data_IF_450200967371
#
_entry.id   IF_450200967371
#
_cell.length_a   1.000
_cell.length_b   1.000
_cell.length_c   1.000
_cell.angle_alpha   90.00
_cell.angle_beta   90.00
_cell.angle_gamma   90.00
#
_symmetry.space_group_name_H-M   'P 1'
#
loop_
_entity.id
_entity.type
_entity.pdbx_description
1 polymer ?
#
# COMPACT_ATOMS: atom_id res chain seq x y z
N UNK A 1 30.11 10.09 -2.21
CA UNK A 1 28.86 11.04 -1.24
C UNK A 1 28.02 10.89 -2.20
N UNK A 2 26.80 10.77 -2.11
CA UNK A 2 25.33 10.42 -2.34
C UNK A 2 24.93 11.98 -2.24
N UNK A 3 24.32 12.05 -3.78
CA UNK A 3 23.68 13.34 -4.00
C UNK A 3 23.01 13.73 -3.02
N UNK A 4 22.32 14.55 -2.42
CA UNK A 4 20.88 14.80 -1.51
C UNK A 4 19.79 15.88 -2.33
N UNK A 5 19.05 15.22 -2.62
CA UNK A 5 17.63 16.29 -3.01
C UNK A 5 17.57 17.16 -1.85
N UNK A 6 17.03 18.92 -2.33
CA UNK A 6 16.91 19.82 -1.88
C UNK A 6 15.32 20.29 -2.18
N UNK A 7 14.49 20.68 -1.48
CA UNK A 7 13.09 20.88 -2.56
C UNK A 7 13.30 22.61 -2.00
N UNK A 8 12.28 23.76 -2.83
CA UNK A 8 12.83 24.69 -3.11
C UNK A 8 12.35 25.40 -1.08
N UNK A 9 12.02 24.77 -0.63
CA UNK A 9 11.83 25.35 1.01
C UNK A 9 12.91 24.51 2.10
N UNK A 10 13.67 23.95 1.35
CA UNK A 10 15.36 23.68 1.92
C UNK A 10 15.06 21.94 3.14
N UNK A 11 13.63 21.13 2.71
CA UNK A 11 13.97 20.13 2.87
C UNK A 11 14.23 18.85 2.03
N UNK A 12 15.16 17.82 2.94
CA UNK A 12 15.44 16.92 1.89
C UNK A 12 14.36 15.57 1.32
N UNK A 13 14.71 15.43 -0.04
CA UNK A 13 13.65 14.59 -0.63
C UNK A 13 14.42 13.39 -0.14
N UNK A 14 13.97 12.42 0.48
CA UNK A 14 14.26 11.00 0.65
C UNK A 14 13.51 9.40 0.76
N UNK A 15 12.16 10.19 -0.06
CA UNK A 15 10.75 9.05 0.03
C UNK A 15 10.34 9.44 -1.52
N UNK A 16 10.56 8.39 -2.23
CA UNK A 16 9.61 8.48 -3.70
C UNK A 16 8.34 7.16 -3.56
N UNK A 17 6.93 7.48 -4.03
CA UNK A 17 6.34 6.35 -4.28
C UNK A 17 5.77 6.36 -5.79
N UNK A 18 5.57 5.38 -5.76
CA UNK A 18 5.94 4.58 -7.32
C UNK A 18 4.16 3.54 -7.40
N UNK A 19 3.38 4.35 -8.29
CA UNK A 19 2.14 3.32 -9.11
C UNK A 19 2.72 2.25 -10.15
N UNK A 20 2.51 1.12 -9.51
CA UNK A 20 2.77 -0.01 -10.88
C UNK A 20 1.98 -0.09 -11.22
N UNK A 21 0.55 -0.33 -10.98
CA UNK A 21 -0.88 -1.05 -12.17
C UNK A 21 -1.84 0.14 -11.64
N UNK A 22 -2.88 0.58 -12.81
CA UNK A 22 -3.96 1.21 -12.55
C UNK A 22 -5.46 -0.33 -12.10
N UNK A 23 -4.53 -1.16 -12.17
CA UNK A 23 -5.58 -1.98 -11.98
C UNK A 23 -6.02 -2.48 -10.76
N UNK A 24 -7.76 -2.80 -10.14
CA UNK A 24 -7.75 -3.17 -8.49
C UNK A 24 -9.13 -4.46 -8.69
N UNK A 25 -8.68 -4.99 -7.81
CA UNK A 25 -9.75 -6.19 -7.67
C UNK A 25 -11.03 -6.08 -6.58
N UNK A 26 -11.13 -3.95 -6.13
CA UNK A 26 -12.26 -3.69 -5.86
C UNK A 26 -12.50 -2.86 -7.02
N UNK A 27 -13.79 -1.96 -6.61
CA UNK A 27 -14.35 -0.72 -7.01
C UNK A 27 -15.35 0.41 -5.95
N UNK A 28 -14.05 0.77 -5.30
CA UNK A 28 -14.72 1.94 -4.36
C UNK A 28 -14.87 3.22 -4.82
N UNK A 29 -16.28 3.55 -4.35
CA UNK A 29 -16.94 4.53 -4.82
C UNK A 29 -16.70 5.88 -4.91
N UNK A 30 -15.57 5.99 -3.98
CA UNK A 30 -14.80 7.40 -3.94
C UNK A 30 -13.41 7.58 -4.80
N UNK A 31 -13.07 6.45 -5.26
CA UNK A 31 -11.78 6.12 -6.26
C UNK A 31 -11.98 5.82 -7.52
N UNK A 32 -13.16 4.62 -7.70
CA UNK A 32 -13.50 4.28 -9.26
C UNK A 32 -15.17 3.87 -9.54
N UNK A 33 -15.85 5.04 -9.27
CA UNK A 33 -17.38 4.96 -9.07
C UNK A 33 -17.70 4.52 -10.60
N UNK A 34 -17.51 4.84 -11.87
CA UNK A 34 -17.93 4.90 -13.11
C UNK A 34 -17.16 3.77 -13.99
N UNK A 35 -15.87 3.18 -13.06
CA UNK A 35 -14.81 2.48 -14.22
C UNK A 35 -13.92 3.36 -14.58
N UNK A 36 -12.88 2.76 -15.07
CA UNK A 36 -11.38 3.45 -15.41
C UNK A 36 -11.17 2.80 -16.60
N UNK A 37 -10.96 4.06 -17.58
CA UNK A 37 -10.11 3.06 -18.68
C UNK A 37 -8.85 2.89 -18.36
N UNK A 38 -8.39 1.58 -18.63
CA UNK A 38 -7.51 0.92 -17.76
C UNK A 38 -6.35 0.95 -19.07
N UNK A 39 -4.91 1.79 -18.65
CA UNK A 39 -4.04 1.66 -19.64
C UNK A 39 -3.60 0.39 -20.73
N UNK A 40 -3.06 0.47 -21.19
CA UNK A 40 -2.66 -1.01 -22.09
C UNK A 40 -1.75 -1.55 -21.26
N UNK A 41 -1.30 -2.78 -21.12
CA UNK A 41 -0.29 -3.35 -20.43
C UNK A 41 0.67 -2.95 -21.07
N UNK A 42 0.71 -2.88 -22.15
CA UNK A 42 2.38 -2.28 -23.14
C UNK A 42 2.59 -1.22 -22.76
N UNK A 43 1.91 -0.35 -22.24
CA UNK A 43 1.87 1.06 -21.89
C UNK A 43 2.53 1.59 -20.11
N UNK A 44 2.08 0.24 -19.41
CA UNK A 44 2.98 -0.03 -17.94
C UNK A 44 4.38 -0.02 -18.24
N UNK A 45 4.88 0.58 -17.58
CA UNK A 45 6.57 0.28 -16.69
C UNK A 45 6.30 -1.35 -16.98
N UNK A 46 7.79 -1.65 -17.11
CA UNK A 46 8.10 -3.31 -16.73
C UNK A 46 8.47 -3.41 -15.19
N UNK A 47 8.73 -3.84 -14.64
CA UNK A 47 9.22 -4.09 -13.15
C UNK A 47 11.03 -3.97 -13.30
N UNK A 48 11.35 -4.46 -14.42
CA UNK A 48 12.79 -3.48 -15.07
C UNK A 48 12.96 -2.45 -14.82
N UNK A 49 12.12 -1.64 -15.62
CA UNK A 49 12.38 0.31 -16.02
C UNK A 49 12.34 1.00 -14.47
N UNK A 50 10.97 0.06 -13.57
CA UNK A 50 10.76 0.35 -12.36
C UNK A 50 12.13 0.52 -11.01
N UNK A 51 12.56 -1.02 -11.72
CA UNK A 51 13.97 -0.95 -11.12
C UNK A 51 15.06 -0.02 -11.14
N UNK A 52 15.13 0.22 -12.54
CA UNK A 52 16.25 1.18 -13.06
C UNK A 52 16.17 2.80 -12.95
N UNK A 53 14.55 2.97 -12.26
CA UNK A 53 13.98 4.08 -12.15
C UNK A 53 14.41 4.26 -10.44
N UNK A 54 13.99 3.31 -9.34
CA UNK A 54 14.73 2.94 -8.53
C UNK A 54 16.10 3.34 -7.89
N UNK A 55 16.67 2.39 -8.90
CA UNK A 55 18.31 2.68 -8.75
C UNK A 55 19.07 4.12 -9.07
N UNK A 56 18.28 4.78 -9.90
CA UNK A 56 18.71 6.06 -10.01
C UNK A 56 18.00 7.33 -9.46
N UNK A 57 17.15 6.48 -8.56
CA UNK A 57 16.18 7.59 -6.88
C UNK A 57 17.38 7.25 -6.18
N UNK A 58 17.89 6.27 -5.87
CA UNK A 58 18.86 5.78 -5.01
C UNK A 58 19.90 6.47 -5.08
N UNK A 59 20.65 6.64 -6.29
CA UNK A 59 21.77 7.35 -6.25
C UNK A 59 21.44 9.32 -6.19
N UNK A 60 20.36 9.64 -6.00
CA UNK A 60 19.65 11.19 -5.99
C UNK A 60 19.43 11.29 -4.61
N UNK A 61 19.98 9.90 -3.73
CA UNK A 61 19.24 10.11 -2.04
C UNK A 61 18.00 9.63 -1.54
N UNK A 62 16.95 9.36 -2.48
CA UNK A 62 16.00 8.37 -2.32
C UNK A 62 16.38 7.21 -0.81
N UNK A 63 16.00 6.95 -0.40
CA UNK A 63 15.95 6.06 0.77
C UNK A 63 14.84 5.05 1.24
N UNK A 64 13.67 5.24 0.81
CA UNK A 64 12.58 4.99 0.56
C UNK A 64 11.52 4.74 -0.30
N UNK A 65 11.19 3.41 -0.54
CA UNK A 65 10.00 3.54 -1.75
C UNK A 65 8.59 2.58 -1.04
N UNK A 66 7.62 3.69 -1.85
CA UNK A 66 6.18 2.82 -1.02
C UNK A 66 6.08 2.80 -2.70
N UNK A 67 5.23 1.30 -2.58
CA UNK A 67 4.94 0.31 -3.73
C UNK A 67 3.39 0.50 -3.75
N UNK A 68 2.69 1.54 -4.92
CA UNK A 68 1.24 1.63 -4.77
C UNK A 68 0.23 1.28 -6.16
N UNK A 69 -0.62 1.33 -6.83
CA UNK A 69 -1.23 1.47 -7.56
C UNK A 69 -2.72 1.81 -7.51
N UNK A 70 -3.27 1.14 -8.31
CA UNK A 70 -5.33 0.21 -8.24
C UNK A 70 -4.88 -0.69 -6.97
N UNK A 71 -4.79 -1.93 -6.91
CA UNK A 71 -4.17 -2.87 -6.11
C UNK A 71 -2.95 -3.29 -6.67
N UNK A 72 -1.48 -2.78 -6.18
CA UNK A 72 -0.40 -3.11 -6.28
C UNK A 72 0.23 -5.10 -6.42
N UNK A 73 -0.84 -5.65 -5.37
CA UNK A 73 -1.01 -6.95 -5.15
C UNK A 73 -1.49 -7.84 -6.18
N UNK A 74 -2.81 -7.41 -7.17
CA UNK A 74 -3.06 -8.12 -8.21
C UNK A 74 -1.95 -8.16 -9.31
N UNK A 75 -0.86 -7.25 -9.26
CA UNK A 75 -0.16 -7.29 -10.37
C UNK A 75 0.77 -8.24 -10.01
N UNK A 76 1.23 -9.54 -11.15
CA UNK A 76 1.90 -10.82 -10.77
C UNK A 76 3.19 -10.24 -10.86
N UNK A 77 4.02 -10.84 -9.77
CA UNK A 77 5.47 -10.25 -9.37
C UNK A 77 6.00 -9.49 -8.56
N UNK A 78 4.61 -8.92 -8.20
CA UNK A 78 4.63 -7.49 -7.22
C UNK A 78 5.67 -7.70 -6.19
N UNK A 79 5.50 -9.27 -5.49
CA UNK A 79 6.17 -9.90 -4.25
C UNK A 79 7.83 -9.77 -4.38
N UNK A 80 8.45 -9.93 -5.80
CA UNK A 80 10.01 -10.23 -6.40
C UNK A 80 10.26 -8.92 -6.57
N UNK A 81 9.30 -7.69 -7.31
CA UNK A 81 9.75 -6.46 -7.24
C UNK A 81 10.19 -5.83 -5.98
N UNK A 82 9.82 -5.87 -4.93
CA UNK A 82 9.41 -5.62 -3.45
C UNK A 82 10.82 -5.68 -3.17
N UNK A 83 11.03 -7.43 -3.62
CA UNK A 83 12.54 -8.12 -3.34
C UNK A 83 14.23 -7.06 -4.17
N UNK A 84 13.68 -7.39 -5.08
CA UNK A 84 14.78 -6.30 -6.19
C UNK A 84 14.67 -5.29 -5.62
N UNK A 85 14.03 -4.17 -5.49
CA UNK A 85 14.14 -3.02 -5.10
C UNK A 85 15.19 -2.96 -3.35
N UNK A 86 14.46 -3.60 -2.48
CA UNK A 86 15.24 -3.78 -1.33
C UNK A 86 16.23 -4.27 -1.52
N UNK A 87 17.23 -4.76 -2.64
CA UNK A 87 18.43 -4.85 -2.44
C UNK A 87 19.09 -3.68 -3.25
N UNK A 88 18.75 -2.86 -3.58
CA UNK A 88 19.00 -1.73 -3.94
C UNK A 88 20.18 -0.74 -3.06
N UNK A 89 21.66 -0.89 -3.53
CA UNK A 89 22.02 -0.44 -2.01
C UNK A 89 21.64 1.46 -2.48
N UNK A 90 21.90 2.12 -0.58
CA UNK A 90 20.81 2.87 -0.59
C UNK A 90 19.42 3.14 -0.37
N UNK A 91 18.84 1.83 -1.00
CA UNK A 91 17.46 2.05 -0.05
C UNK A 91 17.28 1.21 1.17
N UNK A 92 16.56 2.61 2.10
CA UNK A 92 16.46 1.88 3.25
C UNK A 92 15.44 1.00 3.96
N UNK A 93 14.20 1.63 2.82
CA UNK A 93 13.09 0.80 3.59
C UNK A 93 12.03 1.11 2.89
N UNK A 94 11.61 -0.13 1.94
CA UNK A 94 10.28 -0.56 1.18
C UNK A 94 8.78 -0.86 1.77
N UNK A 95 7.81 0.00 1.64
CA UNK A 95 6.97 -0.37 2.03
C UNK A 95 5.54 -0.27 0.73
N UNK A 96 4.74 -1.19 1.14
CA UNK A 96 3.45 -1.45 0.41
C UNK A 96 2.17 -0.58 0.68
N UNK A 97 1.27 -0.32 -0.13
CA UNK A 97 0.27 0.18 0.04
C UNK A 97 -0.75 -0.38 -0.37
N UNK A 98 -2.20 -1.44 0.06
CA UNK A 98 -2.88 -2.04 -0.67
C UNK A 98 -4.03 -2.07 0.06
N UNK A 99 -5.31 -2.51 -0.68
CA UNK A 99 -6.37 -3.25 0.09
C UNK A 99 -6.52 -4.14 1.18
N UNK A 100 -5.56 -4.72 0.82
CA UNK A 100 -5.11 -6.36 2.18
C UNK A 100 -6.30 -7.02 1.83
N UNK A 101 -7.11 -7.54 0.39
CA UNK A 101 -7.71 -9.10 -0.03
C UNK A 101 -6.52 -9.51 0.02
N UNK A 102 -5.56 -9.30 -0.81
CA UNK A 102 -4.71 -10.37 -1.14
C UNK A 102 -3.58 -10.82 -0.42
N UNK A 103 -3.87 -9.80 0.76
CA UNK A 103 -2.52 -9.67 1.54
C UNK A 103 -1.82 -10.81 2.21
N UNK A 104 -2.71 -11.58 3.04
CA UNK A 104 -2.86 -12.53 3.69
C UNK A 104 -2.04 -14.38 2.60
N UNK A 105 -2.51 -13.97 1.66
CA UNK A 105 -2.00 -15.01 1.12
C UNK A 105 -0.70 -14.99 0.36
N UNK A 106 -0.10 -13.80 0.39
CA UNK A 106 1.01 -13.03 -0.10
C UNK A 106 2.34 -12.93 1.00
N UNK A 107 1.90 -12.88 2.35
CA UNK A 107 2.31 -12.20 3.09
C UNK A 107 3.91 -13.01 3.69
N UNK A 108 4.13 -14.32 3.06
CA UNK A 108 5.28 -15.38 3.62
C UNK A 108 6.32 -14.72 2.48
N UNK A 109 5.36 -14.57 1.09
CA UNK A 109 6.93 -14.18 0.14
C UNK A 109 7.42 -12.34 0.13
N UNK A 110 6.55 -11.77 0.67
CA UNK A 110 6.52 -10.11 0.91
C UNK A 110 7.74 -10.43 2.15
N UNK A 111 7.51 -11.07 3.16
CA UNK A 111 8.66 -11.01 4.43
C UNK A 111 9.83 -11.58 3.75
N UNK A 112 9.64 -12.75 2.93
CA UNK A 112 11.33 -13.10 2.21
C UNK A 112 11.77 -12.90 1.15
N UNK A 113 11.02 -11.34 1.01
CA UNK A 113 11.86 -10.02 -0.24
C UNK A 113 11.63 -9.23 0.76
N UNK A 114 11.53 -9.07 2.15
CA UNK A 114 12.10 -7.84 2.87
C UNK A 114 11.30 -6.51 3.25
N UNK A 115 10.09 -6.82 2.88
CA UNK A 115 8.98 -5.82 3.02
C UNK A 115 8.92 -5.66 4.36
N UNK A 116 8.85 -3.78 5.20
CA UNK A 116 9.48 -3.30 5.74
C UNK A 116 7.86 -2.73 7.07
N UNK A 117 7.33 -2.50 6.02
CA UNK A 117 6.46 -1.99 6.79
C UNK A 117 4.90 -2.28 5.26
N UNK A 118 3.34 -2.27 5.74
CA UNK A 118 2.18 -2.11 4.99
C UNK A 118 1.19 -0.91 5.35
N UNK A 119 0.52 -0.46 4.73
CA UNK A 119 -0.77 0.59 4.89
C UNK A 119 -2.05 -0.29 4.02
N UNK A 120 -2.51 -0.92 5.21
CA UNK A 120 -3.86 -1.13 4.51
C UNK A 120 -5.06 -0.26 4.77
N UNK A 121 -5.62 -0.01 3.36
CA UNK A 121 -6.73 0.92 3.02
C UNK A 121 -7.95 0.00 3.53
N UNK A 122 -8.66 0.30 4.77
CA UNK A 122 -10.02 0.13 5.70
C UNK A 122 -10.32 1.09 6.29
N UNK A 123 -11.96 0.99 5.71
CA UNK A 123 -12.60 2.50 5.66
C UNK A 123 -14.00 1.80 7.20
N UNK A 124 -14.13 0.54 7.20
CA UNK A 124 -15.20 0.53 7.86
C UNK A 124 -15.07 -1.32 8.39
N UNK A 125 -15.33 -1.41 9.99
CA UNK A 125 -15.18 -2.95 10.23
C UNK A 125 -17.11 -3.68 10.41
N UNK A 126 -17.78 -2.96 9.05
CA UNK A 126 -19.29 -2.80 9.30
C UNK A 126 -19.34 -4.32 7.76
N UNK A 127 -19.21 -5.22 7.38
CA UNK A 127 -19.53 -5.91 6.33
C UNK A 127 -20.37 -5.21 5.00
N UNK A 128 -21.44 -5.07 6.07
CA UNK A 128 -22.61 -4.12 4.74
C UNK A 128 -22.13 -2.61 4.17
N UNK A 129 -21.49 -1.87 5.37
CA UNK A 129 -20.96 -0.79 4.79
C UNK A 129 -19.29 -0.79 4.10
N UNK A 130 -18.87 -1.92 4.19
CA UNK A 130 -17.63 -2.58 3.22
C UNK A 130 -18.11 -3.13 2.17
N UNK A 131 -19.21 -3.40 1.51
CA UNK A 131 -19.45 -3.95 0.55
C UNK A 131 -19.94 -2.90 -0.01
N UNK A 132 -20.72 -1.80 0.46
CA UNK A 132 -21.96 -0.55 -0.07
C UNK A 132 -20.04 0.64 -0.22
N UNK A 133 -19.36 0.38 0.32
CA UNK A 133 -17.53 1.00 -0.32
C UNK A 133 -17.26 0.98 -1.24
N UNK A 134 -17.37 -0.82 -1.09
CA UNK A 134 -15.97 -1.24 -1.96
C UNK A 134 -16.53 -2.03 -3.52
N UNK A 135 -17.85 -2.25 -3.10
CA UNK A 135 -18.09 -2.71 -4.16
C UNK A 135 -18.27 -4.53 -4.05
N UNK A 136 -17.35 -4.77 -3.11
CA UNK A 136 -17.19 -6.37 -3.03
C UNK A 136 -17.26 -6.57 -1.33
N UNK A 137 -17.62 -8.27 -1.24
CA UNK A 137 -17.84 -8.46 -0.22
C UNK A 137 -16.45 -9.09 0.38
N UNK A 138 -15.40 -8.71 1.21
CA UNK A 138 -14.24 -9.10 1.42
C UNK A 138 -13.35 -8.78 2.21
N UNK A 139 -14.36 -7.90 3.23
CA UNK A 139 -13.68 -7.79 4.57
C UNK A 139 -13.11 -8.52 5.48
N UNK A 140 -13.45 -10.25 5.57
CA UNK A 140 -12.99 -10.96 6.41
C UNK A 140 -11.53 -10.99 5.36
N UNK A 141 -11.53 -11.41 4.30
CA UNK A 141 -9.90 -10.89 3.90
C UNK A 141 -8.67 -10.02 4.20
N UNK A 142 -9.15 -9.30 4.46
CA UNK A 142 -8.88 -8.00 4.96
C UNK A 142 -8.27 -8.04 6.43
N UNK A 143 -9.01 -8.12 7.28
CA UNK A 143 -8.92 -8.52 8.73
C UNK A 143 -7.88 -9.83 8.50
N UNK A 144 -8.23 -11.21 7.86
CA UNK A 144 -7.16 -11.78 7.94
C UNK A 144 -5.84 -11.63 7.26
N UNK A 145 -5.59 -10.29 6.64
CA UNK A 145 -4.13 -9.61 5.93
C UNK A 145 -4.00 -8.91 6.75
N UNK A 146 -4.32 -8.40 7.61
CA UNK A 146 -3.99 -7.57 9.04
C UNK A 146 -3.11 -8.23 9.66
N UNK A 147 -4.33 -9.48 10.22
CA UNK A 147 -3.89 -10.48 11.47
C UNK A 147 -2.13 -11.16 10.97
N UNK A 148 -2.19 -11.61 9.88
CA UNK A 148 -0.51 -12.28 9.15
C UNK A 148 -0.07 -11.03 8.99
N UNK A 149 0.30 -9.91 8.92
CA UNK A 149 0.86 -9.02 8.64
C UNK A 149 1.23 -8.41 10.40
N UNK A 150 0.37 -8.62 11.14
CA UNK A 150 0.78 -8.63 12.47
C UNK A 150 1.68 -9.84 13.02
N UNK A 151 1.31 -10.86 12.48
CA UNK A 151 2.25 -12.41 13.50
C UNK A 151 3.34 -12.03 12.70
N UNK A 152 3.14 -11.50 11.57
CA UNK A 152 4.81 -11.35 10.62
C UNK A 152 5.70 -10.76 11.28
N UNK A 153 5.35 -9.69 12.12
CA UNK A 153 6.32 -8.99 12.76
C UNK A 153 6.43 -7.16 12.07
N UNK A 154 5.27 -7.12 10.70
CA UNK A 154 5.77 -6.18 9.62
C UNK A 154 4.86 -5.19 10.41
N UNK A 155 5.40 -3.78 10.43
CA UNK A 155 4.72 -2.76 10.69
C UNK A 155 3.29 -2.60 10.17
N UNK A 156 2.28 -2.26 11.05
CA UNK A 156 0.81 -2.31 9.77
C UNK A 156 0.62 -0.88 10.46
N UNK A 157 -0.07 -0.19 9.25
CA UNK A 157 -0.82 0.90 9.17
C UNK A 157 -1.84 0.62 8.22
N UNK A 158 -2.98 1.06 9.39
CA UNK A 158 -4.47 1.45 8.75
C UNK A 158 -5.00 2.57 8.24
N UNK A 159 -5.00 2.95 7.05
CA UNK A 159 -6.10 4.13 6.61
C UNK A 159 -7.07 4.33 6.31
N UNK A 160 -7.81 5.21 6.75
CA UNK A 160 -9.31 5.15 6.74
C UNK A 160 -10.17 6.33 6.39
N UNK A 161 -10.82 6.62 5.28
CA UNK A 161 -11.06 7.69 4.51
C UNK A 161 -12.72 7.33 5.21
N UNK A 162 -13.00 8.72 6.25
CA UNK A 162 -13.90 8.87 6.64
C UNK A 162 -14.99 9.46 5.84
N UNK A 163 -16.29 8.88 5.74
CA UNK A 163 -17.40 9.78 4.77
C UNK A 163 -18.48 9.26 5.38
N UNK A 164 -18.98 10.90 5.47
CA UNK A 164 -20.41 11.60 5.90
C UNK A 164 -21.45 10.20 5.73
N UNK A 165 -22.08 10.08 6.93
CA UNK A 165 -23.57 9.13 6.69
C UNK A 165 -22.78 7.91 6.67
N UNK A 166 -21.64 7.32 6.12
CA UNK A 166 -21.74 5.93 5.83
C UNK A 166 -20.98 5.25 6.92
N UNK A 167 -19.45 5.84 6.79
CA UNK A 167 -18.59 5.13 8.24
C UNK A 167 -18.33 6.05 9.59
N UNK A 168 -18.48 7.12 9.47
CA UNK A 168 -18.40 8.33 9.97
C UNK A 168 -18.18 8.15 11.84
N UNK A 169 -19.33 7.34 11.89
CA UNK A 169 -19.49 7.07 13.38
C UNK A 169 -19.01 5.87 13.98
N UNK A 170 -17.83 4.97 13.28
CA UNK A 170 -17.11 3.69 13.40
C UNK A 170 -16.25 4.31 13.58
N UNK A 171 -15.46 4.89 13.59
CA UNK A 171 -13.86 5.43 13.66
C UNK A 171 -13.62 4.90 15.24
N UNK A 172 -14.29 5.02 15.82
CA UNK A 172 -14.02 4.36 17.66
C UNK A 172 -13.47 2.36 17.74
N UNK A 173 -14.50 1.75 16.78
CA UNK A 173 -14.41 0.61 16.23
C UNK A 173 -12.96 0.68 15.72
N UNK A 174 -12.67 1.50 14.57
CA UNK A 174 -11.02 1.28 13.89
C UNK A 174 -10.21 1.29 14.80
N UNK A 175 -10.12 2.64 15.65
CA UNK A 175 -9.07 2.84 16.47
C UNK A 175 -9.32 1.43 17.52
N UNK A 176 -10.05 0.61 17.60
CA UNK A 176 -10.00 -0.53 18.52
C UNK A 176 -8.91 -1.53 18.13
N UNK A 177 -8.49 -1.98 16.61
CA UNK A 177 -7.77 -2.26 16.00
C UNK A 177 -6.15 -2.37 16.71
N UNK A 178 -6.09 -0.81 17.12
CA UNK A 178 -4.63 -0.33 17.84
C UNK A 178 -4.60 -0.61 19.26
N UNK A 179 -5.54 -0.74 19.66
CA UNK A 179 -5.68 -0.88 21.49
C UNK A 179 -4.87 -1.93 22.28
N UNK A 180 -4.86 -3.07 21.25
CA UNK A 180 -4.47 -4.68 21.36
C UNK A 180 -3.46 -5.05 20.66
N UNK A 181 -3.18 -4.34 19.82
CA UNK A 181 -2.06 -5.01 18.61
C UNK A 181 -1.32 -3.81 18.43
N UNK A 182 0.05 -4.05 17.72
CA UNK A 182 0.70 -2.84 16.90
C UNK A 182 0.84 -2.53 15.93
N UNK A 183 -0.87 -1.24 16.13
CA UNK A 183 -1.31 -1.61 14.54
C UNK A 183 -1.76 0.80 14.96
N UNK A 184 -1.06 1.11 13.77
CA UNK A 184 -1.14 2.63 13.53
C UNK A 184 -2.30 2.51 12.54
N UNK A 185 -3.67 3.50 13.37
CA UNK A 185 -4.79 3.70 12.88
C UNK A 185 -5.04 5.42 12.32
N UNK A 186 -5.09 5.82 10.89
CA UNK A 186 -4.67 7.12 10.61
C UNK A 186 -6.03 7.18 9.67
N UNK A 187 -6.73 8.36 10.20
CA UNK A 187 -8.23 8.71 9.58
C UNK A 187 -7.21 9.80 8.54
N UNK A 188 -8.34 9.62 7.54
CA UNK A 188 -8.23 11.35 6.10
C UNK A 188 -9.53 10.92 5.93
N UNK A 189 -9.37 12.77 5.76
CA UNK A 189 -10.71 13.40 5.21
C UNK A 189 -10.95 13.54 4.07
#
# INVERSE_FOLDING_TARGET
RGRTMIDGYGRTIEYMRISITDRCNLRCRYCMPDGVDLVSMSDLLSFEEIEEICCVAAELGIKKIKITGGEPLVRRGCTALIGRIKQIPGIEEVTLTTNGVLLAQQMSELCENGLDAVNISLDTLSRCNYEEITGKDKLEYVLEGIQAAVEAGIRVKINSVLQKELNDAEWGQLIGLAKDQPIDVRFIE
#
